data_IF_089869291786
#
_entry.id   IF_089869291786
#
_cell.length_a   1.000
_cell.length_b   1.000
_cell.length_c   1.000
_cell.angle_alpha   90.00
_cell.angle_beta   90.00
_cell.angle_gamma   90.00
#
_symmetry.space_group_name_H-M   'P 1'
#
loop_
_entity.id
_entity.type
_entity.pdbx_description
1 polymer ?
#
# COMPACT_ATOMS: atom_id res chain seq x y z
N UNK A 1 2.77 104.25 -23.25
CA UNK A 1 3.09 103.36 -23.82
C UNK A 1 3.45 102.38 -22.92
N UNK A 2 2.82 101.29 -22.92
CA UNK A 2 2.82 99.62 -21.82
C UNK A 2 4.38 99.95 -21.55
N UNK A 3 4.75 99.02 -20.28
CA UNK A 3 5.00 97.84 -20.05
C UNK A 3 5.73 97.37 -18.85
N UNK A 4 4.89 96.89 -17.58
CA UNK A 4 4.80 95.35 -17.25
C UNK A 4 5.34 95.34 -15.76
N UNK A 5 4.79 94.76 -14.84
CA UNK A 5 5.15 94.83 -13.60
C UNK A 5 5.22 93.46 -13.42
N UNK A 6 6.72 93.45 -13.15
CA UNK A 6 7.41 91.91 -13.25
C UNK A 6 7.38 91.61 -11.54
N UNK A 7 6.57 90.42 -11.54
CA UNK A 7 6.03 89.96 -9.67
C UNK A 7 7.51 88.67 -9.79
N UNK A 8 7.92 89.40 -8.32
CA UNK A 8 8.61 88.27 -7.32
C UNK A 8 8.18 86.81 -7.41
N UNK A 9 8.54 86.33 -7.51
CA UNK A 9 8.62 84.80 -7.07
C UNK A 9 9.78 84.45 -6.27
N UNK A 10 9.00 84.05 -5.17
CA UNK A 10 9.39 83.26 -4.03
C UNK A 10 10.48 82.34 -4.31
N UNK A 11 11.49 81.68 -4.01
CA UNK A 11 12.57 80.59 -4.37
C UNK A 11 12.12 79.53 -3.16
N UNK A 12 11.68 77.97 -3.46
CA UNK A 12 11.27 77.44 -3.18
C UNK A 12 12.44 76.93 -2.37
N UNK A 13 12.21 76.57 -1.10
CA UNK A 13 13.53 75.92 -0.25
C UNK A 13 13.11 74.34 -0.40
N UNK A 14 14.35 73.59 -0.93
CA UNK A 14 13.94 72.38 -1.01
C UNK A 14 14.56 71.77 0.03
N UNK A 15 13.53 70.93 1.07
CA UNK A 15 13.78 70.27 2.16
C UNK A 15 14.07 68.72 1.60
N UNK A 16 15.35 68.09 1.67
CA UNK A 16 16.04 67.18 1.53
C UNK A 16 15.24 66.45 2.61
N UNK A 17 14.13 65.53 2.28
CA UNK A 17 13.97 64.22 3.63
C UNK A 17 14.66 63.41 3.14
N UNK A 18 15.75 63.15 4.04
CA UNK A 18 16.34 61.99 4.40
C UNK A 18 15.61 60.52 4.24
N UNK A 19 15.37 59.78 3.40
CA UNK A 19 15.19 58.69 3.50
C UNK A 19 15.61 57.95 5.21
N UNK A 20 14.59 57.24 5.95
CA UNK A 20 14.91 55.91 6.87
C UNK A 20 15.69 54.69 6.19
N UNK A 21 17.37 54.73 6.06
CA UNK A 21 17.85 53.23 5.79
C UNK A 21 17.11 52.71 6.29
N UNK A 22 16.66 51.65 5.90
CA UNK A 22 16.16 50.36 6.47
C UNK A 22 17.12 49.69 6.46
N UNK A 23 18.03 49.21 7.56
CA UNK A 23 18.81 47.85 7.95
C UNK A 23 18.02 46.67 7.47
N UNK A 24 18.25 46.20 6.42
CA UNK A 24 17.78 44.97 5.77
C UNK A 24 18.23 43.70 7.54
N UNK A 25 17.78 43.04 8.20
CA UNK A 25 17.88 42.44 8.98
C UNK A 25 18.33 40.95 8.67
N UNK A 26 19.19 40.88 7.97
CA UNK A 26 19.84 39.37 7.69
C UNK A 26 20.03 38.71 8.31
N UNK A 27 18.87 37.88 9.81
CA UNK A 27 19.26 36.51 10.07
C UNK A 27 18.03 35.55 9.83
N UNK A 28 18.91 34.82 8.59
CA UNK A 28 18.29 33.64 8.43
C UNK A 28 18.54 33.01 9.81
N UNK A 29 18.06 32.20 10.30
CA UNK A 29 18.64 31.34 11.56
C UNK A 29 18.32 30.20 10.94
N UNK A 30 19.20 29.56 10.80
CA UNK A 30 19.50 28.23 9.55
C UNK A 30 19.57 27.17 10.99
N UNK A 31 19.77 27.29 11.91
CA UNK A 31 19.46 26.44 12.66
C UNK A 31 18.07 26.28 13.85
N UNK A 32 17.37 25.46 14.42
CA UNK A 32 16.45 25.92 15.81
C UNK A 32 17.05 26.36 16.86
N UNK A 33 18.11 25.95 17.22
CA UNK A 33 19.30 27.10 18.16
C UNK A 33 19.89 27.88 18.28
N UNK A 34 19.94 28.24 17.03
CA UNK A 34 20.25 29.50 16.96
C UNK A 34 18.82 30.37 16.97
N UNK A 35 18.19 29.90 16.15
CA UNK A 35 16.42 30.85 16.13
C UNK A 35 16.33 31.31 18.36
N UNK A 36 16.63 30.07 19.09
CA UNK A 36 16.39 30.04 20.55
C UNK A 36 17.57 30.77 21.26
N UNK A 37 18.68 31.19 20.86
CA UNK A 37 19.50 31.98 21.07
C UNK A 37 19.54 33.12 20.68
N UNK A 38 19.14 33.57 19.60
CA UNK A 38 18.63 34.75 19.12
C UNK A 38 17.58 35.12 19.84
N UNK A 39 16.38 34.36 20.38
CA UNK A 39 15.45 34.84 21.02
C UNK A 39 15.77 35.64 22.54
N UNK A 40 16.33 34.38 22.98
CA UNK A 40 17.45 34.36 24.49
C UNK A 40 18.09 36.12 24.56
N UNK A 41 18.66 36.15 23.23
CA UNK A 41 19.68 37.10 23.12
C UNK A 41 18.87 38.14 23.43
N UNK A 42 17.70 38.50 22.51
CA UNK A 42 16.89 39.56 22.39
C UNK A 42 15.43 39.81 23.65
N UNK A 43 16.15 39.13 24.94
CA UNK A 43 15.32 39.14 26.19
C UNK A 43 14.10 38.67 26.10
N UNK A 44 13.69 37.31 25.39
CA UNK A 44 12.28 36.26 24.94
C UNK A 44 12.32 35.80 26.78
N UNK A 45 11.26 35.87 27.04
CA UNK A 45 10.90 35.35 28.01
C UNK A 45 10.59 33.48 28.18
N UNK A 46 10.79 32.74 29.33
CA UNK A 46 10.99 31.83 29.18
C UNK A 46 9.85 30.42 28.80
N UNK A 47 8.35 31.39 28.79
CA UNK A 47 7.61 30.46 28.02
C UNK A 47 7.63 30.67 26.77
N UNK A 48 8.22 32.19 26.09
CA UNK A 48 8.48 32.14 24.94
C UNK A 48 9.59 31.05 24.57
N UNK A 49 10.71 30.87 24.93
CA UNK A 49 11.66 29.95 24.60
C UNK A 49 11.25 28.54 24.57
N UNK A 50 10.44 28.34 25.65
CA UNK A 50 9.69 27.01 25.52
C UNK A 50 8.99 26.67 24.37
N UNK A 51 7.58 27.44 24.38
CA UNK A 51 6.86 27.11 22.84
C UNK A 51 8.02 27.58 21.90
N UNK A 52 8.87 27.51 21.37
CA UNK A 52 9.69 27.79 20.44
C UNK A 52 10.44 26.28 20.27
N UNK A 53 10.91 25.72 21.80
CA UNK A 53 11.32 24.19 21.69
C UNK A 53 9.99 23.36 21.43
N UNK A 54 8.56 23.58 21.68
CA UNK A 54 7.86 22.63 21.10
C UNK A 54 7.23 22.43 19.62
N UNK A 55 7.24 24.16 19.38
CA UNK A 55 7.35 24.05 17.65
C UNK A 55 8.13 23.54 17.10
N UNK A 56 9.73 23.55 17.44
CA UNK A 56 10.60 23.14 17.13
C UNK A 56 10.68 21.60 16.80
N UNK A 57 10.34 20.89 18.01
CA UNK A 57 10.15 19.42 18.01
C UNK A 57 8.80 18.72 17.19
N UNK A 58 7.86 19.68 16.67
CA UNK A 58 6.84 19.62 16.32
C UNK A 58 7.27 19.58 15.00
N UNK A 59 8.05 20.82 14.16
CA UNK A 59 8.62 20.49 13.19
C UNK A 59 9.21 19.67 12.59
N UNK A 60 9.85 18.86 13.14
CA UNK A 60 10.90 17.68 13.25
C UNK A 60 10.40 16.51 13.00
N UNK A 61 8.99 16.48 13.94
CA UNK A 61 8.06 15.28 13.76
C UNK A 61 7.71 15.32 12.68
N UNK A 62 7.25 16.27 12.03
CA UNK A 62 6.33 16.54 10.88
C UNK A 62 7.23 16.17 9.69
N UNK A 63 8.58 16.66 9.65
CA UNK A 63 9.67 16.45 8.63
C UNK A 63 9.39 14.50 8.74
N UNK A 64 9.95 13.86 10.13
CA UNK A 64 10.04 12.80 10.41
C UNK A 64 9.11 11.70 9.41
N UNK A 65 7.99 12.56 9.95
CA UNK A 65 6.38 11.80 9.37
C UNK A 65 6.47 11.68 7.72
N UNK A 66 6.41 13.28 7.07
CA UNK A 66 6.67 13.24 5.89
C UNK A 66 8.23 12.38 4.99
N UNK A 67 8.99 11.98 5.89
CA UNK A 67 10.23 11.25 5.25
C UNK A 67 9.62 10.12 5.72
N UNK A 68 8.98 9.27 6.47
CA UNK A 68 8.47 8.14 6.86
C UNK A 68 7.64 7.83 5.36
N UNK A 69 6.42 8.64 4.99
CA UNK A 69 5.72 8.44 4.06
C UNK A 69 6.69 8.25 2.71
N UNK A 70 7.15 9.25 2.56
CA UNK A 70 8.08 8.96 1.45
C UNK A 70 8.71 7.91 1.02
N UNK A 71 9.72 7.34 1.67
CA UNK A 71 10.26 6.13 2.24
C UNK A 71 9.44 5.24 1.54
N UNK A 72 8.09 5.27 2.45
CA UNK A 72 7.38 3.83 2.39
C UNK A 72 6.91 3.63 1.00
N UNK A 73 7.04 4.75 0.70
CA UNK A 73 5.74 5.37 -1.31
C UNK A 73 7.09 4.98 -1.94
N UNK A 74 8.23 5.15 -1.91
CA UNK A 74 9.35 4.42 -2.78
C UNK A 74 9.60 2.67 -2.61
N UNK A 75 9.59 2.45 -1.10
CA UNK A 75 9.64 0.79 -0.79
C UNK A 75 8.54 0.09 -1.70
N UNK A 76 7.39 0.67 -1.67
CA UNK A 76 6.00 -0.02 -2.78
C UNK A 76 6.21 0.69 -3.94
N UNK A 77 7.07 1.13 -4.82
CA UNK A 77 7.33 1.37 -5.93
C UNK A 77 7.90 0.19 -6.53
N UNK A 78 8.52 -0.82 -6.16
CA UNK A 78 9.45 -1.96 -6.36
C UNK A 78 9.36 -3.12 -4.74
N UNK A 79 7.89 -3.24 -4.73
CA UNK A 79 7.26 -4.25 -3.53
C UNK A 79 8.12 -5.76 -3.82
N UNK A 80 8.75 -6.26 -2.18
CA UNK A 80 9.57 -7.31 -2.45
C UNK A 80 8.21 -8.53 -3.05
N UNK A 81 9.15 -9.48 -3.43
CA UNK A 81 8.15 -10.84 -3.94
C UNK A 81 8.28 -11.47 -2.88
N UNK A 82 7.31 -12.47 -2.37
CA UNK A 82 6.95 -12.70 -1.42
C UNK A 82 6.61 -14.32 -1.53
N UNK A 83 7.47 -15.25 -1.96
CA UNK A 83 6.59 -16.72 -2.40
C UNK A 83 6.09 -17.76 -1.36
N UNK A 84 5.76 -18.45 -1.62
CA UNK A 84 5.28 -19.39 -0.44
C UNK A 84 5.91 -20.55 -0.55
N UNK A 85 7.02 -20.72 0.74
CA UNK A 85 8.47 -21.62 0.76
C UNK A 85 8.23 -22.95 1.49
N UNK A 86 6.52 -23.38 1.99
CA UNK A 86 6.18 -24.12 3.06
C UNK A 86 5.29 -24.66 2.52
N UNK A 87 4.84 -26.21 2.44
CA UNK A 87 3.68 -27.12 2.61
C UNK A 87 3.18 -27.89 3.53
N UNK A 88 1.78 -27.42 4.07
CA UNK A 88 1.47 -28.24 5.03
C UNK A 88 0.22 -29.10 4.32
N UNK A 89 0.47 -30.27 4.59
CA UNK A 89 -0.27 -31.42 4.42
C UNK A 89 0.00 -32.89 4.16
N UNK A 90 -0.75 -33.91 3.59
CA UNK A 90 -0.22 -35.32 3.27
C UNK A 90 -0.69 -35.90 1.95
N UNK A 91 -0.30 -36.32 1.66
CA UNK A 91 -0.19 -37.42 0.26
C UNK A 91 -1.61 -38.23 0.27
N UNK A 92 -2.68 -38.10 -0.40
CA UNK A 92 -3.52 -39.83 -0.37
C UNK A 92 -2.91 -40.92 -0.81
N UNK A 93 -3.18 -42.24 -0.98
CA UNK A 93 -3.02 -43.10 -1.52
C UNK A 93 -3.43 -43.22 -3.07
N UNK A 94 -4.16 -42.44 -3.54
CA UNK A 94 -3.88 -42.29 -5.13
C UNK A 94 -2.89 -41.28 -5.30
N UNK A 95 -2.05 -40.84 -4.48
CA UNK A 95 -1.01 -40.15 -4.79
C UNK A 95 -1.46 -38.74 -4.87
N UNK A 96 -2.51 -38.17 -4.72
CA UNK A 96 -2.65 -36.89 -4.33
C UNK A 96 -2.20 -35.96 -3.14
N UNK A 97 -1.90 -34.99 -3.40
CA UNK A 97 -1.71 -33.96 -2.40
C UNK A 97 -3.19 -33.15 -1.63
N UNK A 98 -3.09 -33.46 -0.45
CA UNK A 98 -4.14 -32.52 0.10
C UNK A 98 -3.83 -31.80 1.66
N UNK A 99 -3.77 -30.33 1.11
CA UNK A 99 -2.71 -29.30 1.86
C UNK A 99 -2.90 -28.01 1.49
N UNK A 100 -2.10 -26.98 2.11
CA UNK A 100 -2.17 -25.53 1.48
C UNK A 100 -0.80 -25.33 1.52
N UNK A 101 -0.03 -24.32 1.06
CA UNK A 101 1.30 -23.72 1.37
C UNK A 101 1.10 -22.24 1.47
N UNK A 102 1.91 -21.98 2.27
CA UNK A 102 2.12 -20.73 3.31
C UNK A 102 4.22 -20.12 3.03
N UNK A 103 4.23 -18.84 2.94
CA UNK A 103 5.49 -18.01 3.34
C UNK A 103 5.39 -18.04 4.26
N UNK A 104 6.82 -18.92 5.04
CA UNK A 104 7.70 -18.92 6.66
C UNK A 104 7.81 -17.16 7.18
N UNK A 105 7.99 -17.28 8.17
CA UNK A 105 8.75 -16.07 8.91
C UNK A 105 9.90 -16.02 8.72
N UNK A 106 10.83 -16.80 8.37
CA UNK A 106 11.97 -16.41 7.88
C UNK A 106 12.30 -15.77 6.58
N UNK A 107 11.11 -16.58 5.66
CA UNK A 107 11.27 -15.97 4.25
C UNK A 107 10.60 -14.46 3.90
N UNK A 108 9.37 -14.39 4.87
CA UNK A 108 9.18 -13.16 5.01
C UNK A 108 10.33 -12.29 5.45
N UNK A 109 10.61 -12.32 6.22
CA UNK A 109 11.95 -11.43 6.46
C UNK A 109 12.56 -11.12 5.98
N UNK A 110 13.04 -12.32 5.16
CA UNK A 110 14.50 -12.18 4.34
C UNK A 110 14.05 -11.55 3.14
N UNK A 111 13.11 -11.55 2.29
CA UNK A 111 12.35 -10.04 1.32
C UNK A 111 11.88 -8.95 2.18
N UNK A 112 11.60 -8.66 2.98
CA UNK A 112 10.90 -7.61 3.56
C UNK A 112 12.18 -6.46 4.25
N UNK A 113 12.43 -7.28 5.27
CA UNK A 113 13.45 -6.60 5.94
C UNK A 113 14.91 -6.14 5.04
N UNK A 114 15.06 -6.78 3.83
CA UNK A 114 16.33 -6.51 3.23
C UNK A 114 15.80 -5.30 2.34
N UNK A 115 14.70 -5.66 1.79
CA UNK A 115 13.89 -4.39 1.11
C UNK A 115 13.89 -2.83 1.85
N UNK A 116 13.13 -2.75 2.89
CA UNK A 116 12.70 -2.08 3.94
C UNK A 116 14.30 -1.60 4.29
N UNK A 117 15.09 -2.03 4.53
CA UNK A 117 16.88 -1.45 5.25
C UNK A 117 17.15 -0.54 4.12
N UNK A 118 16.94 -0.79 2.75
CA UNK A 118 17.00 -0.15 1.60
C UNK A 118 16.72 1.36 1.87
N UNK A 119 15.95 1.08 2.58
CA UNK A 119 14.73 2.86 2.55
C UNK A 119 14.94 3.79 4.26
N UNK A 120 15.96 2.80 4.71
CA UNK A 120 16.19 3.48 6.16
C UNK A 120 14.83 3.05 6.70
N UNK A 121 14.88 2.33 6.41
CA UNK A 121 13.80 1.51 7.70
C UNK A 121 14.07 0.11 8.86
N UNK A 122 13.36 0.06 9.80
CA UNK A 122 14.20 -0.81 10.53
C UNK A 122 12.37 -1.07 11.28
N UNK A 123 12.39 -2.54 12.06
CA UNK A 123 11.45 -3.50 12.17
C UNK A 123 11.52 -3.79 13.49
N UNK A 124 10.71 -4.00 14.91
CA UNK A 124 10.99 -4.70 16.16
C UNK A 124 9.43 -5.47 16.36
N UNK A 125 9.63 -6.49 17.09
CA UNK A 125 8.24 -6.77 17.44
C UNK A 125 8.25 -6.68 19.09
N UNK A 126 7.16 -6.27 19.68
CA UNK A 126 6.99 -6.35 21.16
C UNK A 126 5.72 -7.36 21.13
N UNK A 127 6.27 -8.66 22.30
CA UNK A 127 5.05 -9.71 22.04
C UNK A 127 5.10 -9.88 23.79
N UNK A 128 3.82 -10.28 24.22
CA UNK A 128 2.94 -9.69 25.32
C UNK A 128 2.05 -10.62 25.47
N UNK A 129 1.70 -11.80 26.45
CA UNK A 129 1.18 -12.80 27.34
C UNK A 129 0.10 -11.72 28.45
N UNK A 130 -0.67 -11.10 28.04
CA UNK A 130 -1.53 -10.54 28.97
C UNK A 130 -2.17 -11.35 29.84
N UNK A 131 -2.89 -11.18 30.95
CA UNK A 131 -3.46 -12.45 32.15
C UNK A 131 -5.03 -12.86 31.64
N UNK A 132 -5.44 -12.85 30.21
CA UNK A 132 -6.57 -12.86 29.67
C UNK A 132 -6.29 -14.62 28.48
N UNK A 133 -4.43 -14.59 28.88
CA UNK A 133 -4.32 -15.62 27.90
C UNK A 133 -3.88 -16.03 26.65
N UNK A 134 -4.48 -14.59 26.19
CA UNK A 134 -4.20 -14.44 24.62
C UNK A 134 -2.67 -13.90 24.45
N UNK A 135 -2.48 -14.43 23.43
CA UNK A 135 -0.78 -13.64 22.62
C UNK A 135 -0.95 -12.66 21.58
N UNK A 136 -0.43 -11.70 22.19
CA UNK A 136 -0.24 -10.05 21.60
C UNK A 136 1.07 -9.84 20.98
N UNK A 137 1.38 -9.27 19.68
CA UNK A 137 2.11 -9.00 18.51
C UNK A 137 2.08 -7.60 18.26
N UNK A 138 3.11 -6.62 18.29
CA UNK A 138 2.98 -5.28 17.83
C UNK A 138 3.89 -5.03 17.19
N UNK A 139 3.83 -5.36 15.81
CA UNK A 139 5.20 -4.78 14.52
C UNK A 139 5.10 -3.44 15.02
N UNK A 140 6.57 -2.80 14.99
CA UNK A 140 6.74 -1.17 14.65
C UNK A 140 7.77 -1.30 13.74
N UNK A 141 7.49 0.07 12.70
CA UNK A 141 8.73 0.25 11.79
C UNK A 141 9.11 1.34 11.75
N UNK A 142 10.08 1.60 12.12
CA UNK A 142 11.08 3.00 12.32
C UNK A 142 11.67 3.31 11.27
N UNK A 143 11.83 4.46 10.80
CA UNK A 143 12.17 5.25 9.48
C UNK A 143 13.59 5.87 10.75
N UNK A 144 14.50 5.80 9.70
CA UNK A 144 15.88 6.65 10.25
C UNK A 144 15.76 7.57 10.79
N UNK A 145 14.43 8.79 10.41
CA UNK A 145 14.43 10.00 11.28
C UNK A 145 13.37 9.96 12.75
N UNK A 146 13.17 8.43 12.60
CA UNK A 146 12.57 8.54 14.23
C UNK A 146 10.77 8.24 14.42
N UNK A 147 10.50 8.61 12.62
CA UNK A 147 8.89 8.70 13.15
C UNK A 147 8.24 7.13 12.82
N UNK A 148 7.74 6.33 13.71
CA UNK A 148 7.44 4.99 13.99
C UNK A 148 5.76 4.65 13.64
N UNK A 149 5.71 3.87 12.90
CA UNK A 149 3.89 2.92 13.05
C UNK A 149 3.98 2.20 13.73
N UNK A 150 2.96 1.71 14.44
CA UNK A 150 2.73 0.60 14.86
C UNK A 150 1.30 -0.37 14.29
N UNK A 151 1.27 -1.41 14.22
CA UNK A 151 0.60 -2.46 13.78
C UNK A 151 0.48 -4.06 14.60
N UNK A 152 -0.67 -3.56 15.60
CA UNK A 152 -0.82 -4.68 16.75
C UNK A 152 -1.84 -5.94 15.90
N UNK A 153 -1.83 -7.27 16.68
CA UNK A 153 -3.10 -8.70 16.46
C UNK A 153 -2.70 -9.21 17.70
N UNK A 154 -3.80 -9.73 17.80
CA UNK A 154 -4.27 -10.99 19.31
C UNK A 154 -4.66 -11.74 18.54
N UNK A 155 -3.87 -13.42 19.47
CA UNK A 155 -4.75 -14.41 19.01
C UNK A 155 -5.05 -15.30 20.64
N UNK A 156 -5.65 -16.71 20.50
CA UNK A 156 -5.86 -17.26 21.34
C UNK A 156 -4.31 -18.23 21.26
N UNK A 157 -3.37 -18.97 22.19
CA UNK A 157 -2.49 -19.89 21.73
C UNK A 157 -2.78 -21.03 20.67
N UNK A 158 -2.01 -21.50 20.03
CA UNK A 158 -2.82 -22.46 18.75
C UNK A 158 -2.60 -23.80 19.20
N UNK A 159 -3.91 -24.07 19.18
CA UNK A 159 -4.56 -25.67 19.57
C UNK A 159 -3.97 -26.51 19.07
N UNK A 160 -3.95 -26.53 17.75
CA UNK A 160 -4.22 -27.15 16.44
C UNK A 160 -3.41 -28.58 16.74
N UNK A 161 -2.94 -29.79 16.43
CA UNK A 161 -2.76 -30.97 16.66
C UNK A 161 -1.99 -31.30 17.56
N UNK A 162 -1.48 -32.20 18.12
CA UNK A 162 -0.62 -32.55 19.31
C UNK A 162 0.57 -31.55 20.06
N UNK A 163 0.25 -30.45 20.03
CA UNK A 163 1.13 -29.54 21.11
C UNK A 163 0.55 -29.59 22.04
N UNK A 164 2.33 -28.98 23.35
CA UNK A 164 2.07 -28.82 24.31
C UNK A 164 1.39 -27.20 24.70
N UNK A 165 1.42 -26.43 25.94
CA UNK A 165 1.23 -25.15 25.61
C UNK A 165 2.35 -24.08 25.62
N UNK A 166 3.37 -24.90 25.62
CA UNK A 166 4.20 -23.45 25.32
C UNK A 166 5.04 -23.47 23.72
N UNK A 167 4.61 -24.59 23.05
CA UNK A 167 4.40 -24.78 21.33
C UNK A 167 3.26 -23.86 20.83
N UNK A 168 1.91 -24.15 21.69
CA UNK A 168 0.63 -23.42 21.15
C UNK A 168 1.29 -21.73 21.05
N UNK A 169 1.63 -21.26 22.24
CA UNK A 169 1.55 -19.79 22.45
C UNK A 169 3.28 -19.43 21.28
N UNK A 170 3.90 -20.72 21.07
CA UNK A 170 5.08 -19.99 20.16
C UNK A 170 4.76 -20.19 18.63
N UNK A 171 4.22 -21.28 18.63
CA UNK A 171 3.41 -20.75 16.89
C UNK A 171 2.44 -19.70 17.13
N UNK A 172 1.68 -19.15 17.95
CA UNK A 172 0.35 -18.00 17.61
C UNK A 172 1.50 -16.27 17.47
N UNK A 173 2.85 -16.62 19.02
CA UNK A 173 3.78 -16.11 18.23
C UNK A 173 4.67 -15.54 16.84
N UNK A 174 4.60 -16.85 16.38
CA UNK A 174 5.32 -16.73 14.85
C UNK A 174 4.27 -16.45 13.66
N UNK A 175 3.41 -16.63 13.81
CA UNK A 175 2.06 -16.29 12.91
C UNK A 175 1.77 -15.25 13.20
N UNK A 176 1.38 -14.61 14.31
CA UNK A 176 1.53 -12.98 14.06
C UNK A 176 2.52 -12.17 14.24
N UNK A 177 3.94 -12.42 14.72
CA UNK A 177 4.62 -11.56 13.65
C UNK A 177 4.87 -12.12 12.29
N UNK A 178 4.44 -13.03 11.72
CA UNK A 178 4.26 -12.90 10.30
C UNK A 178 3.26 -11.76 9.48
N UNK A 179 2.49 -11.76 10.42
CA UNK A 179 1.49 -11.02 9.32
C UNK A 179 1.12 -9.72 9.91
N UNK A 180 1.39 -9.35 11.40
CA UNK A 180 1.97 -7.92 11.66
C UNK A 180 2.97 -7.28 10.56
N UNK A 181 3.57 -7.73 10.37
CA UNK A 181 4.95 -6.98 9.46
C UNK A 181 4.66 -6.94 7.92
N UNK A 182 3.35 -8.30 7.16
CA UNK A 182 3.04 -7.98 6.25
C UNK A 182 2.39 -6.78 6.26
N UNK A 183 1.21 -6.82 7.16
CA UNK A 183 0.21 -5.60 7.34
C UNK A 183 0.58 -4.53 7.71
N UNK A 184 1.80 -4.41 8.68
CA UNK A 184 1.98 -2.85 9.14
C UNK A 184 3.24 -2.02 7.31
N UNK A 185 3.23 -3.26 6.29
CA UNK A 185 4.09 -2.65 4.97
C UNK A 185 2.71 -2.90 4.55
N UNK A 186 2.02 -3.47 4.11
CA UNK A 186 0.42 -3.34 3.10
C UNK A 186 1.10 -4.46 2.10
N UNK A 187 1.56 -5.50 2.76
CA UNK A 187 2.37 -6.26 1.63
C UNK A 187 1.08 -8.03 1.58
N UNK A 188 0.94 -8.48 0.75
CA UNK A 188 0.64 -10.18 0.44
C UNK A 188 1.76 -11.10 -0.06
N UNK A 189 1.55 -12.07 0.84
CA UNK A 189 2.01 -13.42 -0.55
C UNK A 189 1.62 -13.77 -1.52
N UNK A 190 2.51 -13.72 -2.27
CA UNK A 190 2.26 -14.34 -3.77
C UNK A 190 0.92 -15.46 -3.47
N UNK A 191 0.71 -15.72 -4.68
CA UNK A 191 -0.52 -16.95 -5.09
C UNK A 191 0.61 -17.52 -5.62
N UNK A 192 0.78 -18.64 -5.48
CA UNK A 192 1.33 -19.19 -6.44
C UNK A 192 0.20 -19.88 -7.70
N UNK A 193 0.91 -19.82 -8.73
CA UNK A 193 0.33 -20.49 -10.05
C UNK A 193 -0.03 -21.66 -9.54
N UNK A 194 -1.53 -22.25 -9.33
CA UNK A 194 -1.76 -22.97 -9.28
C UNK A 194 -2.31 -24.03 -10.63
N UNK A 195 -0.94 -24.55 -10.74
CA UNK A 195 -0.52 -25.47 -11.85
C UNK A 195 -1.48 -26.81 -11.76
N UNK A 196 -2.72 -26.95 -11.24
CA UNK A 196 -3.54 -27.79 -10.67
C UNK A 196 -4.33 -27.58 -12.08
N UNK A 197 -3.95 -26.90 -13.17
CA UNK A 197 -4.68 -27.13 -14.59
C UNK A 197 -3.49 -26.92 -15.90
N UNK A 198 -3.43 -28.51 -16.11
CA UNK A 198 -2.57 -29.12 -17.23
C UNK A 198 -2.12 -27.68 -18.09
N UNK A 199 -0.40 -27.71 -18.23
CA UNK A 199 0.29 -27.05 -19.05
C UNK A 199 -0.83 -26.74 -20.63
N UNK A 200 -0.04 -25.47 -20.97
CA UNK A 200 -0.30 -24.83 -22.31
C UNK A 200 0.85 -23.78 -22.72
N UNK A 201 1.93 -24.09 -22.41
CA UNK A 201 3.08 -23.85 -22.93
C UNK A 201 2.85 -22.77 -24.35
N UNK A 202 2.62 -21.53 -24.90
CA UNK A 202 2.69 -20.74 -26.32
C UNK A 202 3.60 -19.88 -26.24
N UNK A 203 4.96 -20.27 -25.95
CA UNK A 203 5.61 -19.24 -26.74
C UNK A 203 5.48 -18.99 -27.89
N UNK A 204 4.88 -17.86 -28.77
CA UNK A 204 5.55 -17.35 -29.57
C UNK A 204 5.43 -15.93 -29.98
N UNK A 205 6.73 -15.60 -30.03
CA UNK A 205 7.18 -14.26 -30.06
C UNK A 205 7.49 -13.96 -31.26
N UNK A 206 6.41 -13.04 -32.59
CA UNK A 206 7.30 -11.96 -33.12
C UNK A 206 6.29 -10.71 -33.85
N UNK A 207 7.15 -9.73 -33.48
CA UNK A 207 7.25 -8.40 -33.70
C UNK A 207 6.17 -7.99 -34.79
N UNK A 208 5.93 -6.41 -34.75
CA UNK A 208 5.85 -5.07 -35.57
C UNK A 208 4.62 -4.60 -34.93
N UNK A 209 4.82 -3.53 -34.96
CA UNK A 209 4.65 -1.86 -34.21
C UNK A 209 3.12 -1.24 -35.58
N UNK A 210 2.78 -0.32 -35.13
CA UNK A 210 2.87 1.23 -35.65
C UNK A 210 1.32 1.68 -36.05
N UNK A 211 0.99 2.62 -35.25
CA UNK A 211 0.07 3.89 -36.04
C UNK A 211 -1.38 3.57 -35.81
N UNK A 212 -2.23 4.51 -35.00
CA UNK A 212 -2.95 5.66 -35.34
C UNK A 212 -4.37 5.52 -35.79
N UNK A 213 -5.40 6.01 -35.16
CA UNK A 213 -5.20 7.87 -34.09
C UNK A 213 -6.88 7.74 -33.70
N UNK A 214 -7.34 8.39 -32.52
CA UNK A 214 -8.44 9.02 -32.16
C UNK A 214 -9.22 9.16 -32.42
N UNK A 215 -10.50 8.97 -32.36
CA UNK A 215 -11.45 9.98 -32.06
C UNK A 215 -12.79 8.96 -30.86
N UNK A 216 -13.14 10.14 -30.09
CA UNK A 216 -14.40 10.42 -28.86
C UNK A 216 -15.59 10.18 -29.63
N UNK A 217 -16.19 9.51 -27.94
CA UNK A 217 -17.77 9.76 -27.57
C UNK A 217 -18.92 8.89 -28.00
N UNK A 218 -19.10 8.12 -26.47
CA UNK A 218 -20.10 8.10 -26.35
C UNK A 218 -20.84 7.26 -24.80
N UNK A 219 -20.94 7.85 -24.17
CA UNK A 219 -21.28 7.45 -22.67
C UNK A 219 -22.65 6.08 -22.54
N UNK A 220 -22.31 5.23 -22.58
CA UNK A 220 -23.04 3.93 -21.21
C UNK A 220 -22.56 3.16 -20.24
N UNK A 221 -23.27 3.28 -19.29
CA UNK A 221 -22.84 2.21 -18.07
C UNK A 221 -23.39 1.02 -18.45
N UNK A 222 -22.37 -0.04 -18.34
CA UNK A 222 -22.36 -1.50 -18.31
C UNK A 222 -21.22 -2.10 -17.57
N UNK A 223 -21.51 -3.05 -16.82
CA UNK A 223 -20.57 -3.57 -15.92
C UNK A 223 -19.60 -4.38 -16.80
N UNK A 224 -18.10 -4.36 -17.07
CA UNK A 224 -17.33 -4.35 -17.39
C UNK A 224 -16.84 -6.19 -17.26
N UNK A 225 -17.43 -7.54 -17.46
CA UNK A 225 -16.89 -8.55 -18.18
C UNK A 225 -17.23 -8.55 -19.26
N UNK A 226 -16.40 -9.08 -19.76
CA UNK A 226 -15.95 -10.04 -21.18
C UNK A 226 -17.01 -10.90 -21.50
N UNK A 227 -17.48 -10.49 -22.59
CA UNK A 227 -19.08 -11.63 -23.10
C UNK A 227 -18.00 -13.56 -23.51
N UNK A 228 -18.43 -14.25 -23.11
CA UNK A 228 -17.93 -15.12 -23.74
C UNK A 228 -18.00 -15.70 -25.60
N UNK A 229 -17.11 -15.31 -26.30
CA UNK A 229 -17.00 -15.38 -27.62
C UNK A 229 -18.03 -16.87 -27.81
N UNK A 230 -18.65 -16.96 -29.52
CA UNK A 230 -19.00 -18.21 -29.48
C UNK A 230 -18.19 -19.15 -29.32
N UNK A 231 -16.58 -19.45 -30.03
CA UNK A 231 -16.09 -20.40 -30.01
C UNK A 231 -15.58 -20.51 -28.60
N UNK A 232 -14.91 -19.96 -27.82
CA UNK A 232 -14.92 -20.34 -26.21
C UNK A 232 -16.24 -20.65 -25.78
N UNK A 233 -17.06 -20.30 -26.16
CA UNK A 233 -18.43 -20.87 -25.44
C UNK A 233 -18.75 -22.76 -26.13
N UNK A 234 -17.88 -22.60 -27.38
CA UNK A 234 -18.61 -24.12 -27.75
C UNK A 234 -17.13 -24.76 -27.23
N UNK A 235 -15.77 -24.13 -27.01
CA UNK A 235 -14.74 -25.18 -26.90
C UNK A 235 -15.21 -25.71 -25.32
N UNK A 236 -15.68 -25.13 -24.45
CA UNK A 236 -16.16 -25.45 -22.86
C UNK A 236 -17.42 -26.28 -22.61
N UNK A 237 -18.24 -25.79 -23.42
CA UNK A 237 -19.59 -26.34 -23.17
C UNK A 237 -19.92 -28.16 -23.16
N UNK A 238 -18.82 -29.09 -23.94
CA UNK A 238 -18.53 -29.72 -23.41
C UNK A 238 -18.37 -30.52 -22.09
N UNK A 239 -17.75 -29.88 -20.95
CA UNK A 239 -17.38 -29.89 -19.97
C UNK A 239 -18.53 -29.53 -18.53
N UNK A 240 -18.68 -27.98 -19.11
CA UNK A 240 -20.05 -27.65 -18.48
C UNK A 240 -21.25 -28.28 -18.46
N UNK A 241 -21.59 -29.25 -19.77
CA UNK A 241 -22.81 -30.33 -19.94
C UNK A 241 -23.08 -31.22 -18.98
N UNK A 242 -21.82 -32.11 -19.21
CA UNK A 242 -20.93 -32.98 -18.21
C UNK A 242 -21.21 -33.20 -16.90
N UNK A 243 -20.98 -31.69 -16.21
CA UNK A 243 -21.42 -31.37 -15.28
C UNK A 243 -22.90 -30.91 -14.36
N UNK A 244 -23.75 -30.65 -15.75
CA UNK A 244 -24.66 -30.56 -15.54
C UNK A 244 -25.35 -31.69 -15.40
N UNK A 245 -24.99 -32.84 -16.71
CA UNK A 245 -25.91 -33.99 -16.44
C UNK A 245 -25.46 -35.16 -15.56
N UNK A 246 -24.04 -34.82 -14.86
CA UNK A 246 -23.19 -35.43 -13.60
C UNK A 246 -24.38 -34.96 -12.51
N UNK A 247 -25.49 -34.30 -12.40
CA UNK A 247 -26.26 -33.53 -11.50
C UNK A 247 -25.35 -33.13 -10.47
N UNK A 248 -24.22 -32.53 -10.89
CA UNK A 248 -23.67 -31.56 -9.33
C UNK A 248 -24.05 -30.33 -9.64
N UNK A 249 -24.74 -29.66 -10.84
CA UNK A 249 -24.96 -28.59 -10.73
C UNK A 249 -26.17 -27.88 -12.31
N UNK A 250 -27.27 -27.47 -11.61
CA UNK A 250 -28.29 -26.99 -12.19
C UNK A 250 -28.23 -26.45 -13.34
N UNK A 251 -28.97 -26.18 -14.13
CA UNK A 251 -28.31 -25.08 -15.78
C UNK A 251 -28.73 -23.70 -15.07
N UNK A 252 -29.86 -23.39 -14.59
CA UNK A 252 -29.84 -22.13 -13.58
C UNK A 252 -28.75 -21.62 -12.76
N UNK A 253 -28.29 -22.73 -12.13
CA UNK A 253 -26.84 -22.57 -11.23
C UNK A 253 -25.15 -22.42 -11.68
N UNK A 254 -25.69 -23.08 -13.21
CA UNK A 254 -24.13 -23.22 -14.09
C UNK A 254 -24.22 -21.33 -14.52
N UNK A 255 -25.44 -21.46 -15.18
CA UNK A 255 -25.69 -19.53 -15.51
C UNK A 255 -25.04 -18.52 -14.80
N UNK A 256 -25.76 -19.04 -13.91
CA UNK A 256 -24.93 -17.84 -12.43
C UNK A 256 -23.57 -18.25 -11.84
N UNK A 257 -22.94 -19.30 -12.20
CA UNK A 257 -21.32 -19.67 -11.97
C UNK A 257 -20.40 -19.16 -13.19
N UNK A 258 -21.33 -19.14 -14.55
CA UNK A 258 -20.20 -18.44 -15.26
C UNK A 258 -20.80 -17.22 -15.45
N UNK A 259 -21.50 -16.54 -15.64
CA UNK A 259 -21.98 -14.97 -15.17
C UNK A 259 -21.20 -14.28 -14.47
N UNK A 260 -20.07 -14.65 -13.13
CA UNK A 260 -19.08 -14.15 -12.51
C UNK A 260 -17.67 -14.68 -13.69
N UNK A 261 -17.40 -14.87 -14.33
CA UNK A 261 -16.55 -15.01 -14.87
C UNK A 261 -16.22 -14.07 -16.44
N UNK A 262 -17.52 -13.77 -16.70
CA UNK A 262 -17.75 -13.58 -18.20
C UNK A 262 -19.36 -13.06 -18.26
N UNK A 263 -19.95 -12.24 -19.42
CA UNK A 263 -21.09 -12.02 -19.75
C UNK A 263 -21.58 -13.15 -20.93
N UNK A 264 -22.84 -13.73 -20.58
CA UNK A 264 -23.50 -14.60 -21.40
C UNK A 264 -24.53 -14.49 -22.35
N UNK A 265 -24.67 -14.66 -23.45
CA UNK A 265 -25.91 -14.04 -24.57
C UNK A 265 -27.34 -14.91 -24.54
N UNK A 266 -28.03 -14.15 -24.67
CA UNK A 266 -29.33 -14.72 -24.23
C UNK A 266 -29.03 -16.10 -24.90
N UNK A 267 -28.66 -16.68 -26.10
CA UNK A 267 -28.44 -17.61 -26.70
C UNK A 267 -27.63 -18.70 -26.48
N UNK A 268 -26.33 -18.38 -25.73
CA UNK A 268 -25.93 -19.33 -24.34
C UNK A 268 -26.61 -19.92 -23.31
N UNK A 269 -27.85 -18.44 -22.93
CA UNK A 269 -28.34 -19.05 -21.68
C UNK A 269 -29.17 -19.92 -22.31
N UNK A 270 -29.69 -19.88 -22.90
CA UNK A 270 -30.87 -20.96 -23.57
C UNK A 270 -30.27 -22.47 -23.82
N UNK A 271 -29.13 -22.49 -24.63
CA UNK A 271 -28.24 -23.89 -24.65
C UNK A 271 -27.84 -24.57 -23.38
N UNK A 272 -27.57 -23.39 -22.40
CA UNK A 272 -27.28 -24.09 -21.01
C UNK A 272 -28.69 -24.55 -20.53
N UNK A 273 -29.84 -24.58 -20.73
CA UNK A 273 -30.82 -24.29 -20.09
C UNK A 273 -31.39 -25.88 -20.63
N UNK A 274 -30.66 -26.11 -22.03
CA UNK A 274 -31.41 -27.59 -22.86
C UNK A 274 -30.42 -28.63 -22.38
N UNK A 275 -29.39 -28.38 -21.51
CA UNK A 275 -28.80 -29.55 -21.47
C UNK A 275 -29.50 -30.70 -19.95
N UNK A 276 -30.40 -29.53 -19.26
CA UNK A 276 -31.02 -30.78 -18.39
C UNK A 276 -32.44 -31.18 -19.33
N UNK A 277 -32.51 -32.75 -18.88
CA UNK A 277 -33.81 -33.52 -19.38
C UNK A 277 -34.58 -33.56 -17.88
#
# INVERSE_FOLDING_TARGET
MSEVLEMEQPAETQRTVAAPTSQAISVIPTTPFELVAHAAARGASMDELRAFIELQERLEANQARKAYVAAMAEFKRSPPQIMKDKAVGYYNKDGSFTGYRHSTLGAVCGAVVEALGTHGFSHRWDTEQPDSGLVAVTCSITHAMGHCETTRMVAPPDNSGKKNAIQQVASTITYLQRYTLLAACGLATNEQLDDDGRGGQDEDATRVSSAQTNDSGATEQATGLSQYTPEQFAEKSPEWQKLVLDGRKTPDAMIRFLSTKASLSEEQQKTIRSWAK
#
